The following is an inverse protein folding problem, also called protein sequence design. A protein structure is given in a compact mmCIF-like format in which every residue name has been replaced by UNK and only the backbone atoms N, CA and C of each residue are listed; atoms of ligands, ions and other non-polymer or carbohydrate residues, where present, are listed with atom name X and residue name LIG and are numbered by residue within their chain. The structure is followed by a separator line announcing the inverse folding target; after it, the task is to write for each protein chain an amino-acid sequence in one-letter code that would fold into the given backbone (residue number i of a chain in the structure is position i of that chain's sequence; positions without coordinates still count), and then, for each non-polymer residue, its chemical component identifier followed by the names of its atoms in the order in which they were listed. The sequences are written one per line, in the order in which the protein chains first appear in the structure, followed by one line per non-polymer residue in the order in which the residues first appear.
data_IF_443679339324
#
_entry.id   IF_443679339324
#
_cell.length_a   1.000
_cell.length_b   1.000
_cell.length_c   1.000
_cell.angle_alpha   90.00
_cell.angle_beta   90.00
_cell.angle_gamma   90.00
#
_symmetry.space_group_name_H-M   'P 1'
#
loop_
_entity.id
_entity.type
_entity.pdbx_description
1 polymer ?
#
# COMPACT_ATOMS: atom_id res chain seq x y z
N UNK A 1 -19.11 -9.24 6.70
CA UNK A 1 -19.75 -10.64 5.90
C UNK A 1 -20.50 -10.38 4.34
N UNK A 2 -21.49 -9.29 4.26
CA UNK A 2 -21.49 -9.22 2.86
C UNK A 2 -20.87 -9.50 1.94
N UNK A 3 -19.27 -8.75 1.95
CA UNK A 3 -18.35 -9.12 1.06
C UNK A 3 -17.64 -10.13 0.91
N UNK A 4 -17.86 -11.11 1.79
CA UNK A 4 -17.64 -12.64 1.59
C UNK A 4 -18.70 -13.24 1.29
N UNK A 5 -19.80 -13.05 1.18
CA UNK A 5 -20.59 -13.39 0.56
C UNK A 5 -20.56 -13.12 -1.08
N UNK A 6 -20.14 -12.25 -1.34
CA UNK A 6 -20.45 -11.88 -2.51
C UNK A 6 -19.11 -12.41 -3.18
N UNK A 7 -17.95 -12.87 -2.67
CA UNK A 7 -16.39 -12.97 -3.02
C UNK A 7 -17.06 -14.41 -3.45
N UNK A 8 -17.53 -14.60 -2.23
CA UNK A 8 -17.90 -16.63 -2.69
C UNK A 8 -18.90 -16.93 -3.77
N UNK A 9 -19.93 -16.37 -3.85
CA UNK A 9 -20.39 -16.18 -5.00
C UNK A 9 -19.74 -16.25 -6.61
N UNK A 10 -18.63 -14.81 -6.73
CA UNK A 10 -17.70 -14.60 -7.83
C UNK A 10 -17.32 -16.23 -7.95
N UNK A 11 -16.63 -16.76 -6.77
CA UNK A 11 -15.60 -18.16 -6.98
C UNK A 11 -16.79 -19.26 -7.29
N UNK A 12 -17.87 -19.03 -6.72
CA UNK A 12 -18.84 -20.51 -7.24
C UNK A 12 -18.99 -20.25 -8.80
N UNK A 13 -19.15 -18.69 -9.30
CA UNK A 13 -19.49 -18.30 -11.12
C UNK A 13 -17.90 -18.19 -11.66
N UNK A 14 -16.82 -18.56 -11.00
CA UNK A 14 -15.56 -18.50 -11.74
C UNK A 14 -15.00 -20.36 -11.96
N UNK A 15 -15.31 -20.80 -13.15
CA UNK A 15 -14.77 -22.51 -13.28
C UNK A 15 -13.16 -22.55 -12.83
N UNK A 16 -12.65 -24.02 -13.14
CA UNK A 16 -11.39 -23.66 -12.42
C UNK A 16 -11.00 -24.48 -14.06
N UNK A 17 -10.78 -24.62 -15.20
CA UNK A 17 -10.67 -25.06 -16.47
C UNK A 17 -9.68 -24.87 -17.43
N UNK A 18 -9.10 -23.09 -17.21
CA UNK A 18 -8.04 -23.02 -17.64
C UNK A 18 -6.85 -21.85 -16.80
N UNK A 19 -5.86 -21.96 -16.81
CA UNK A 19 -5.04 -21.24 -16.13
C UNK A 19 -5.47 -20.21 -16.16
N UNK A 20 -5.82 -19.09 -16.93
CA UNK A 20 -6.64 -17.92 -16.87
C UNK A 20 -7.88 -17.87 -15.82
N UNK A 21 -8.61 -18.50 -15.66
CA UNK A 21 -9.28 -19.13 -15.00
C UNK A 21 -8.81 -18.86 -13.61
N UNK A 22 -7.75 -20.06 -13.38
CA UNK A 22 -7.38 -19.85 -12.25
C UNK A 22 -6.67 -18.64 -11.21
N UNK A 23 -5.66 -18.01 -12.27
CA UNK A 23 -5.50 -16.58 -12.02
C UNK A 23 -6.72 -15.79 -11.09
N UNK A 24 -8.16 -15.86 -11.63
CA UNK A 24 -8.91 -15.04 -11.29
C UNK A 24 -9.21 -15.91 -10.09
N UNK A 25 -9.52 -17.29 -9.93
CA UNK A 25 -10.24 -17.86 -8.82
C UNK A 25 -8.86 -17.46 -7.68
N UNK A 26 -7.93 -17.47 -7.90
CA UNK A 26 -6.67 -17.19 -6.90
C UNK A 26 -6.81 -15.51 -6.46
N UNK A 27 -7.26 -14.74 -7.05
CA UNK A 27 -7.53 -13.18 -6.72
C UNK A 27 -8.56 -13.26 -6.26
N UNK A 28 -9.62 -13.98 -6.67
CA UNK A 28 -11.73 -14.03 -5.47
C UNK A 28 -10.90 -14.54 -4.34
N UNK A 29 -10.01 -15.79 -3.90
CA UNK A 29 -9.85 -16.32 -2.84
C UNK A 29 -9.01 -15.29 -1.78
N UNK A 30 -7.83 -14.19 -2.43
CA UNK A 30 -7.54 -13.53 -1.44
C UNK A 30 -8.69 -12.50 -1.05
N UNK A 31 -8.87 -11.60 -1.92
CA UNK A 31 -10.41 -11.27 -1.82
C UNK A 31 -11.47 -11.44 -0.34
N UNK A 32 -11.97 -12.71 -1.13
CA UNK A 32 -12.64 -13.38 0.54
C UNK A 32 -11.41 -13.45 1.37
N UNK A 33 -10.53 -13.81 1.69
CA UNK A 33 -9.93 -13.65 2.50
C UNK A 33 -9.80 -12.50 3.48
N UNK A 34 -9.54 -11.68 2.68
CA UNK A 34 -9.24 -10.07 3.29
C UNK A 34 -10.60 -9.68 4.08
N UNK A 35 -11.68 -10.33 3.10
CA UNK A 35 -13.41 -9.77 3.26
C UNK A 35 -13.44 -10.81 5.03
N UNK A 36 -12.85 -12.19 5.30
CA UNK A 36 -13.00 -12.50 6.40
C UNK A 36 -11.96 -11.71 7.71
N UNK A 37 -11.03 -11.83 7.27
CA UNK A 37 -10.17 -10.82 7.47
C UNK A 37 -10.82 -9.48 8.46
N UNK A 38 -11.06 -8.71 7.82
CA UNK A 38 -12.16 -7.50 8.26
C UNK A 38 -13.08 -8.00 8.98
N UNK A 39 -13.40 -9.08 8.90
CA UNK A 39 -14.87 -9.72 9.73
C UNK A 39 -14.25 -10.53 11.07
N UNK A 40 -13.17 -10.16 11.38
CA UNK A 40 -12.31 -11.01 12.45
C UNK A 40 -12.24 -12.45 12.70
N UNK A 41 -12.60 -13.23 11.21
CA UNK A 41 -12.21 -14.45 11.06
C UNK A 41 -11.00 -14.65 10.40
N UNK A 42 -10.30 -14.75 11.89
CA UNK A 42 -9.06 -15.48 11.07
C UNK A 42 -8.53 -16.66 10.38
N UNK A 43 -9.05 -17.43 10.65
CA UNK A 43 -9.19 -18.72 10.44
C UNK A 43 -9.41 -19.18 8.85
N UNK A 44 -10.84 -18.80 8.93
CA UNK A 44 -11.15 -18.56 7.06
C UNK A 44 -10.29 -17.61 6.62
N UNK A 45 -10.03 -16.44 6.73
CA UNK A 45 -8.75 -15.84 6.11
C UNK A 45 -7.38 -16.54 5.68
N UNK A 46 -6.78 -16.78 6.34
CA UNK A 46 -5.64 -17.56 6.92
C UNK A 46 -5.88 -19.46 5.90
N UNK A 47 -7.56 -19.86 5.56
CA UNK A 47 -7.82 -20.52 4.78
C UNK A 47 -7.76 -20.07 3.11
N UNK A 48 -8.19 -19.36 3.14
CA UNK A 48 -8.36 -18.50 1.59
C UNK A 48 -6.98 -17.56 0.90
N UNK A 49 -6.34 -17.53 2.20
CA UNK A 49 -4.62 -17.00 1.55
C UNK A 49 -3.94 -17.96 1.09
N UNK A 50 -4.08 -19.05 1.98
CA UNK A 50 -2.99 -20.59 1.58
C UNK A 50 -3.50 -21.00 0.29
N UNK A 51 -4.93 -21.00 -0.18
CA UNK A 51 -5.62 -21.55 -1.08
C UNK A 51 -5.13 -20.87 -2.38
N UNK A 52 -5.25 -19.43 -1.96
CA UNK A 52 -4.81 -18.38 -3.21
C UNK A 52 -3.09 -18.66 -3.75
N UNK A 53 -2.39 -18.83 -2.43
CA UNK A 53 -1.39 -19.19 -2.74
C UNK A 53 -0.75 -20.29 -3.55
N UNK A 54 -1.28 -21.08 -2.94
CA UNK A 54 -0.79 -22.40 -3.55
C UNK A 54 -1.19 -22.32 -5.52
N UNK A 55 -1.99 -21.40 -5.76
CA UNK A 55 -2.84 -21.65 -7.12
C UNK A 55 -1.14 -20.56 -7.72
N UNK A 56 -1.16 -19.43 -6.72
CA UNK A 56 0.15 -18.81 -7.62
C UNK A 56 1.06 -19.53 -7.50
N UNK A 57 1.68 -20.31 -6.81
CA UNK A 57 2.44 -20.89 -6.51
C UNK A 57 2.22 -22.28 -7.82
N UNK A 58 1.17 -22.99 -8.19
CA UNK A 58 1.42 -24.02 -9.50
C UNK A 58 1.57 -23.61 -10.43
N UNK A 59 0.89 -21.69 -10.69
CA UNK A 59 1.11 -21.35 -12.27
C UNK A 59 2.48 -20.62 -12.36
N UNK A 60 3.21 -20.32 -10.75
CA UNK A 60 4.31 -19.83 -11.09
C UNK A 60 5.37 -20.02 -12.26
N UNK A 61 5.74 -21.44 -12.41
CA UNK A 61 6.69 -22.44 -13.50
C UNK A 61 5.95 -21.64 -15.43
N UNK A 62 4.90 -21.45 -15.32
CA UNK A 62 3.94 -21.09 -16.67
C UNK A 62 4.45 -19.52 -16.94
N UNK A 63 5.06 -18.78 -16.22
CA UNK A 63 5.16 -17.52 -16.04
C UNK A 63 6.66 -16.77 -16.73
N UNK A 64 6.38 -16.49 -18.19
CA UNK A 64 8.07 -16.12 -18.51
C UNK A 64 7.93 -14.79 -18.31
N UNK A 65 6.57 -13.82 -19.53
CA UNK A 65 7.16 -12.59 -19.53
C UNK A 65 7.16 -11.94 -18.47
N UNK A 66 8.17 -10.68 -17.95
CA UNK A 66 8.42 -9.83 -16.97
C UNK A 66 7.80 -9.47 -15.92
N UNK A 67 6.60 -8.95 -16.46
CA UNK A 67 5.38 -8.01 -15.66
C UNK A 67 4.26 -9.03 -15.15
N UNK A 68 4.53 -10.65 -16.02
CA UNK A 68 3.60 -11.65 -15.31
C UNK A 68 4.48 -12.40 -13.78
N UNK A 69 5.87 -11.88 -14.04
CA UNK A 69 6.20 -12.42 -12.80
C UNK A 69 6.09 -11.51 -11.84
N UNK A 70 6.27 -10.16 -12.15
CA UNK A 70 6.64 -9.25 -11.24
C UNK A 70 4.94 -9.32 -10.50
N UNK A 71 3.92 -9.29 -10.98
CA UNK A 71 2.38 -9.13 -11.02
C UNK A 71 2.37 -10.40 -10.10
N UNK A 72 2.64 -11.84 -10.36
CA UNK A 72 2.80 -13.03 -9.38
C UNK A 72 3.08 -13.01 -8.02
N UNK A 73 4.86 -12.12 -8.25
CA UNK A 73 5.58 -12.16 -7.13
C UNK A 73 5.09 -10.89 -5.81
N UNK A 74 4.55 -9.91 -6.69
CA UNK A 74 3.69 -8.88 -5.61
C UNK A 74 2.48 -9.79 -5.09
N UNK A 75 1.99 -10.24 -5.61
CA UNK A 75 0.48 -11.32 -5.19
C UNK A 75 1.20 -12.21 -4.16
N UNK A 76 2.25 -12.76 -4.53
CA UNK A 76 2.68 -13.84 -3.12
C UNK A 76 2.87 -13.02 -2.01
N UNK A 77 3.63 -11.69 -1.95
CA UNK A 77 4.56 -11.05 -1.35
C UNK A 77 3.45 -11.01 -0.34
N UNK A 78 2.43 -10.24 -0.51
CA UNK A 78 0.92 -9.87 -0.19
C UNK A 78 0.19 -10.63 0.34
N UNK A 79 0.08 -11.92 0.17
CA UNK A 79 -0.32 -13.24 1.07
C UNK A 79 0.21 -13.72 1.93
N UNK A 80 2.27 -13.53 1.66
CA UNK A 80 2.91 -14.42 2.80
C UNK A 80 3.07 -13.41 3.96
N UNK A 81 2.89 -11.68 3.54
CA UNK A 81 3.02 -10.90 4.92
C UNK A 81 1.54 -10.97 5.47
N UNK A 82 0.50 -11.68 4.62
CA UNK A 82 -0.84 -11.47 5.51
C UNK A 82 -1.26 -12.94 6.25
N UNK A 83 -0.02 -14.06 6.03
CA UNK A 83 -0.14 -15.16 6.79
C UNK A 83 1.38 -15.17 7.98
N UNK A 84 1.87 -13.57 8.32
CA UNK A 84 3.14 -13.34 9.17
C UNK A 84 4.38 -14.70 8.88
N UNK A 85 4.58 -14.40 7.17
CA UNK A 85 5.64 -15.08 6.73
C UNK A 85 6.35 -13.64 5.91
N UNK A 86 7.23 -13.40 6.62
CA UNK A 86 7.49 -11.79 6.59
C UNK A 86 8.73 -12.22 6.08
N UNK A 87 9.81 -12.37 6.14
CA UNK A 87 10.93 -12.97 5.25
C UNK A 87 11.07 -13.93 3.84
N UNK A 88 10.06 -14.60 3.48
CA UNK A 88 9.36 -14.77 2.09
C UNK A 88 8.57 -13.57 1.64
N UNK A 89 7.90 -12.89 2.14
CA UNK A 89 7.26 -11.87 1.44
C UNK A 89 8.11 -10.93 0.92
N UNK A 90 9.18 -10.65 1.77
CA UNK A 90 9.91 -9.61 1.34
C UNK A 90 10.89 -10.51 -0.05
N UNK A 91 11.68 -11.27 0.23
CA UNK A 91 11.81 -12.36 -0.88
C UNK A 91 10.80 -12.11 -1.88
N UNK A 92 9.91 -12.69 -1.92
CA UNK A 92 8.71 -12.41 -3.15
C UNK A 92 8.68 -10.96 -3.83
N UNK A 93 8.99 -9.77 -2.90
CA UNK A 93 8.37 -9.06 -3.25
C UNK A 93 9.68 -7.90 -3.99
N UNK A 94 11.20 -8.14 -3.65
CA UNK A 94 12.33 -8.34 -4.14
C UNK A 94 12.64 -8.80 -5.61
N UNK A 95 11.98 -9.98 -5.94
CA UNK A 95 11.79 -10.55 -6.78
C UNK A 95 10.59 -9.65 -7.74
N UNK A 96 9.51 -9.62 -7.36
CA UNK A 96 8.39 -8.48 -8.45
C UNK A 96 9.66 -7.45 -8.62
N UNK A 97 9.99 -6.38 -7.98
CA UNK A 97 10.81 -4.65 -8.42
C UNK A 97 12.08 -5.29 -9.14
N UNK A 98 12.52 -6.93 -9.26
CA UNK A 98 13.69 -7.50 -10.11
C UNK A 98 13.17 -7.61 -11.56
N UNK A 99 11.96 -8.47 -11.29
CA UNK A 99 11.75 -8.37 -12.50
C UNK A 99 11.30 -7.15 -13.60
N UNK A 100 10.40 -6.22 -12.72
CA UNK A 100 10.23 -5.10 -13.64
C UNK A 100 10.28 -3.90 -12.75
N UNK A 101 11.71 -3.93 -13.00
CA UNK A 101 12.25 -2.54 -12.32
C UNK A 101 11.51 -1.16 -12.47
N UNK A 102 11.13 -0.63 -13.92
CA UNK A 102 10.65 0.71 -14.22
C UNK A 102 9.10 0.39 -13.87
N UNK A 103 8.14 -0.57 -13.23
CA UNK A 103 6.71 -0.58 -12.98
C UNK A 103 6.82 0.00 -11.82
N UNK A 104 6.49 1.38 -11.91
CA UNK A 104 5.68 2.58 -10.93
C UNK A 104 5.06 1.88 -9.96
N UNK A 105 4.21 1.06 -10.31
CA UNK A 105 2.72 0.62 -9.58
C UNK A 105 3.30 -0.32 -8.68
N UNK A 106 4.68 -0.99 -8.83
CA UNK A 106 5.07 -1.98 -8.14
C UNK A 106 5.60 -1.47 -6.87
N UNK A 107 6.30 -0.23 -6.73
CA UNK A 107 6.71 0.64 -5.90
C UNK A 107 5.45 1.31 -4.89
N UNK A 108 4.60 1.41 -5.80
CA UNK A 108 3.34 2.66 -5.16
C UNK A 108 2.21 0.74 -4.48
N UNK A 109 2.42 -0.26 -5.34
CA UNK A 109 1.74 -1.64 -4.16
C UNK A 109 2.43 -1.63 -2.99
N UNK A 110 3.89 -2.09 -3.17
CA UNK A 110 4.60 -2.38 -2.17
C UNK A 110 4.80 -1.30 -1.18
N UNK A 111 4.87 -0.08 -1.23
CA UNK A 111 4.80 0.84 -0.05
C UNK A 111 4.01 1.42 0.51
N UNK A 112 2.33 1.44 -0.67
CA UNK A 112 1.06 1.37 0.47
C UNK A 112 0.68 -0.09 0.81
N UNK A 113 0.96 -1.07 0.70
CA UNK A 113 0.98 -2.22 1.84
C UNK A 113 2.05 -2.39 2.48
N UNK A 114 3.18 -1.79 2.86
CA UNK A 114 3.94 -1.61 4.04
C UNK A 114 3.70 -0.59 5.03
N UNK A 115 3.16 0.74 4.44
CA UNK A 115 2.30 1.74 5.39
C UNK A 115 0.87 1.03 6.12
N UNK A 116 0.55 0.29 5.53
CA UNK A 116 -0.56 -0.65 5.98
C UNK A 116 -0.47 -2.32 6.65
N UNK A 117 1.24 -2.59 6.65
CA UNK A 117 1.51 -3.88 7.11
C UNK A 117 1.65 -3.47 8.92
N UNK A 118 1.24 -4.85 9.54
CA UNK A 118 1.13 -5.17 10.76
C UNK A 118 1.77 -4.44 11.56
N UNK A 119 3.30 -5.25 11.41
CA UNK A 119 5.06 -4.76 11.92
C UNK A 119 5.42 -3.79 10.93
N UNK A 120 5.42 -2.61 11.16
CA UNK A 120 5.80 -1.40 10.53
C UNK A 120 7.83 -1.86 10.48
N UNK A 121 7.80 -2.22 8.56
CA UNK A 121 9.39 -2.54 8.78
C UNK A 121 9.39 -1.24 7.58
N UNK A 122 10.65 -0.52 8.23
CA UNK A 122 11.22 0.63 8.00
C UNK A 122 12.34 0.26 7.24
N UNK A 123 13.00 -0.72 7.70
CA UNK A 123 14.44 -0.88 7.04
C UNK A 123 14.53 -1.24 5.47
N UNK A 124 12.83 -2.19 4.88
CA UNK A 124 12.80 -2.61 3.87
C UNK A 124 11.90 -1.47 3.11
N UNK A 125 11.33 -0.62 3.57
CA UNK A 125 10.42 0.76 3.07
C UNK A 125 11.45 1.69 2.37
N UNK A 126 12.64 1.49 3.27
CA UNK A 126 13.50 2.72 3.00
C UNK A 126 14.46 1.80 1.85
N UNK A 127 14.88 0.44 2.08
CA UNK A 127 15.18 -0.27 0.77
C UNK A 127 14.50 0.02 -0.58
N UNK A 128 13.06 -0.55 -0.80
CA UNK A 128 12.26 -0.19 -1.66
C UNK A 128 12.05 1.60 -2.00
N UNK A 129 12.27 2.28 -1.12
CA UNK A 129 12.21 4.00 -1.80
C UNK A 129 13.45 4.13 -2.11
N UNK A 130 14.83 3.58 -1.68
CA UNK A 130 16.16 3.76 -2.93
C UNK A 130 16.45 3.26 -3.59
N UNK A 131 14.98 2.59 -3.75
CA UNK A 131 14.94 1.70 -5.17
C UNK A 131 14.40 2.22 -5.96
N UNK A 132 12.82 3.02 -5.94
CA UNK A 132 12.36 3.64 -6.64
C UNK A 132 13.53 4.88 -7.21
N UNK A 133 13.93 5.64 -6.05
CA UNK A 133 14.67 6.65 -6.25
C UNK A 133 15.92 6.90 -7.66
N UNK A 134 16.62 5.33 -7.84
CA UNK A 134 17.19 5.06 -8.81
C UNK A 134 16.80 4.52 -10.11
N UNK A 135 15.26 4.52 -10.19
CA UNK A 135 14.74 4.71 -11.62
C UNK A 135 14.48 5.86 -12.70
N UNK A 136 14.72 6.06 -13.59
CA UNK A 136 14.89 7.52 -14.24
C UNK A 136 13.79 7.63 -14.97
N UNK A 137 12.27 6.89 -15.27
CA UNK A 137 10.97 7.00 -15.29
C UNK A 137 10.51 7.37 -14.49
N UNK A 138 10.79 7.24 -12.86
CA UNK A 138 9.60 7.63 -11.72
C UNK A 138 9.86 9.17 -11.71
N UNK A 139 8.30 9.55 -12.09
CA UNK A 139 7.97 11.33 -12.22
C UNK A 139 8.44 11.73 -11.24
N UNK A 140 8.72 12.49 -11.07
CA UNK A 140 8.67 13.64 -9.33
C UNK A 140 7.69 13.88 -8.82
N UNK A 141 6.04 13.31 -9.13
CA UNK A 141 5.21 13.29 -7.93
C UNK A 141 5.15 12.66 -7.31
N UNK A 142 5.50 10.83 -7.89
CA UNK A 142 5.57 9.65 -7.35
C UNK A 142 6.63 9.46 -6.54
N UNK A 143 7.93 10.40 -6.12
CA UNK A 143 9.54 10.53 -5.78
C UNK A 143 8.23 11.36 -4.33
N UNK A 144 7.28 12.29 -4.14
CA UNK A 144 6.62 12.89 -3.15
C UNK A 144 5.94 11.60 -2.27
N UNK A 145 4.81 10.88 -3.07
CA UNK A 145 4.44 10.47 -2.40
C UNK A 145 4.65 8.84 -1.94
N UNK A 146 5.66 8.36 -2.51
CA UNK A 146 6.65 7.49 -1.72
C UNK A 146 7.62 8.00 -0.52
N UNK A 147 8.52 8.93 -0.80
CA UNK A 147 8.63 9.37 0.51
C UNK A 147 8.01 9.88 1.95
N UNK A 148 6.68 10.35 1.71
CA UNK A 148 5.25 10.28 2.44
C UNK A 148 5.22 8.90 3.10
N UNK A 149 4.59 7.90 2.28
CA UNK A 149 4.50 6.81 2.69
C UNK A 149 5.62 6.27 3.19
N UNK A 150 6.65 6.61 3.22
CA UNK A 150 7.88 6.12 4.28
C UNK A 150 8.24 6.44 5.29
N UNK A 151 7.72 8.40 5.51
CA UNK A 151 7.15 8.84 6.47
C UNK A 151 6.08 8.28 7.77
N UNK A 152 5.20 7.61 6.67
CA UNK A 152 3.68 7.15 7.68
C UNK A 152 4.61 5.38 8.29
N UNK A 153 5.14 5.00 7.63
CA UNK A 153 6.07 3.39 7.85
C UNK A 153 6.88 3.94 9.08
N UNK A 154 7.64 5.03 8.97
CA UNK A 154 8.58 5.80 9.93
C UNK A 154 8.13 6.31 11.48
N UNK A 155 6.52 6.63 11.19
CA UNK A 155 5.79 7.30 11.85
C UNK A 155 5.21 5.79 13.22
N UNK A 156 4.25 4.95 12.32
CA UNK A 156 4.11 3.96 12.72
C UNK A 156 5.23 2.88 13.91
N UNK A 157 6.76 2.92 13.20
CA UNK A 157 7.34 1.90 14.06
C UNK A 157 8.24 3.15 15.31
N UNK A 158 7.71 4.66 15.32
CA UNK A 158 8.28 5.17 16.39
C UNK A 158 9.81 5.49 15.95
N UNK A 159 10.12 5.47 15.05
CA UNK A 159 11.60 5.53 14.54
C UNK A 159 11.29 6.97 13.76
N UNK A 160 12.59 7.56 13.82
CA UNK A 160 13.08 8.87 12.50
C UNK A 160 13.08 8.60 11.31
N UNK A 161 12.73 9.00 10.40
CA UNK A 161 12.84 8.17 8.59
C UNK A 161 14.27 9.09 8.67
N UNK A 162 14.64 8.50 7.55
CA UNK A 162 16.23 8.33 6.81
C UNK A 162 16.54 10.05 6.18
N UNK A 163 17.33 10.73 6.32
CA UNK A 163 17.43 11.96 5.54
C UNK A 163 17.32 12.19 3.91
N UNK A 164 17.50 10.40 3.37
CA UNK A 164 17.52 10.60 2.08
C UNK A 164 16.10 10.93 1.63
N UNK A 165 14.96 10.37 2.82
CA UNK A 165 13.23 10.54 2.16
C UNK A 165 13.40 12.06 2.75
N UNK A 166 13.61 13.19 3.40
CA UNK A 166 13.38 14.23 3.32
C UNK A 166 14.18 15.22 2.82
N UNK A 167 14.97 14.80 2.34
CA UNK A 167 15.64 15.42 0.86
C UNK A 167 15.27 15.40 0.05
N UNK A 168 14.43 14.56 -0.59
CA UNK A 168 13.33 14.28 -1.68
C UNK A 168 12.51 15.35 -1.35
N UNK A 169 11.46 15.14 -0.43
CA UNK A 169 10.90 16.55 0.05
C UNK A 169 10.84 17.37 -0.27
N UNK A 170 12.25 17.82 0.29
CA UNK A 170 12.75 19.17 0.08
C UNK A 170 13.30 20.05 -1.15
N UNK A 171 13.76 18.83 -2.07
CA UNK A 171 13.86 19.29 -3.35
C UNK A 171 12.45 19.25 -4.14
N UNK A 172 11.32 18.60 -3.72
CA UNK A 172 9.75 19.16 -4.04
C UNK A 172 9.15 19.91 -3.60
N UNK A 173 9.39 20.69 -2.52
CA UNK A 173 8.61 21.46 -1.99
C UNK A 173 8.74 23.33 -2.73
N UNK A 174 9.05 23.21 -3.74
CA UNK A 174 9.35 24.34 -4.73
C UNK A 174 8.61 23.83 -5.87
N UNK A 175 8.21 22.70 -6.83
CA UNK A 175 7.63 22.48 -7.32
C UNK A 175 6.20 22.61 -7.49
N UNK A 176 5.40 23.08 -8.41
CA UNK A 176 4.06 24.10 -8.57
C UNK A 176 3.01 22.77 -8.60
N UNK A 177 1.87 22.81 -7.83
CA UNK A 177 0.98 22.00 -8.04
C UNK A 177 0.96 21.32 -7.04
N UNK A 178 0.15 20.48 -6.62
CA UNK A 178 -0.32 19.72 -5.37
C UNK A 178 0.78 18.85 -4.52
N UNK A 179 1.40 17.95 -5.49
CA UNK A 179 2.68 17.10 -4.74
C UNK A 179 3.57 18.32 -4.56
N UNK A 180 3.89 19.10 -4.66
CA UNK A 180 4.71 20.11 -4.47
C UNK A 180 4.07 20.65 -2.84
N UNK A 181 2.71 21.46 -2.47
CA UNK A 181 2.68 21.79 -1.25
C UNK A 181 2.49 20.26 0.00
N UNK A 182 2.20 19.02 -0.30
CA UNK A 182 2.06 17.66 0.18
C UNK A 182 3.51 17.70 0.59
N UNK A 183 5.00 17.63 -0.50
CA UNK A 183 5.96 17.84 -0.10
C UNK A 183 6.59 18.61 1.03
N UNK A 184 5.67 20.11 0.79
CA UNK A 184 6.54 21.16 1.47
C UNK A 184 5.39 20.96 2.93
N UNK A 185 4.63 20.19 3.43
CA UNK A 185 4.44 19.94 4.52
C UNK A 185 4.86 18.49 4.82
N UNK A 186 5.66 17.87 3.91
CA UNK A 186 5.89 16.61 4.42
C UNK A 186 7.29 16.82 4.88
N UNK A 187 7.98 17.86 4.82
CA UNK A 187 8.93 18.91 5.87
C UNK A 187 8.95 19.60 6.66
N UNK A 188 7.89 20.00 6.66
CA UNK A 188 7.10 20.76 7.66
C UNK A 188 7.44 22.47 7.68
N UNK A 189 7.30 23.09 6.43
CA UNK A 189 7.56 24.17 5.43
C UNK A 189 6.49 24.47 5.31
N UNK A 190 5.46 24.20 5.86
CA UNK A 190 3.92 24.72 5.61
C UNK A 190 2.62 24.09 6.89
N UNK A 191 2.16 24.37 7.31
CA UNK A 191 1.28 23.96 8.58
C UNK A 191 -0.22 23.15 7.64
N UNK A 192 -1.27 22.53 8.46
CA UNK A 192 -1.69 21.77 8.13
C UNK A 192 -3.11 22.47 7.43
N UNK A 193 -3.56 23.46 8.05
CA UNK A 193 -4.34 24.47 7.98
C UNK A 193 -4.10 25.43 6.65
N UNK A 194 -2.77 25.49 6.07
CA UNK A 194 -2.28 25.92 4.69
C UNK A 194 -2.47 25.21 3.98
N UNK A 195 -1.98 23.95 3.79
CA UNK A 195 -2.68 22.35 2.97
C UNK A 195 -3.61 22.59 2.75
N UNK A 196 -4.46 22.74 3.75
CA UNK A 196 -5.98 22.18 4.03
C UNK A 196 -6.77 23.41 3.32
N UNK A 197 -6.25 24.77 3.43
CA UNK A 197 -6.97 25.47 2.47
C UNK A 197 -6.38 26.04 1.20
N UNK A 198 -5.66 24.98 0.86
CA UNK A 198 -4.97 25.14 -0.41
C UNK A 198 -5.35 23.92 -1.50
N UNK A 199 -6.01 23.04 -0.76
CA UNK A 199 -6.79 21.52 -1.46
C UNK A 199 -8.06 21.67 -2.14
N UNK A 200 -8.19 21.19 -3.55
CA UNK A 200 -9.02 21.74 -4.53
C UNK A 200 -9.75 19.69 -4.95
N UNK A 201 -11.17 19.87 -4.64
CA UNK A 201 -12.11 18.88 -4.95
C UNK A 201 -12.15 18.17 -3.51
N UNK A 202 -12.46 16.54 -3.71
CA UNK A 202 -12.52 15.66 -2.58
C UNK A 202 -11.07 14.78 -2.67
N UNK A 203 -9.97 14.92 -3.64
CA UNK A 203 -9.23 13.87 -3.74
C UNK A 203 -8.18 14.83 -2.72
N UNK A 204 -7.85 15.92 -3.40
CA UNK A 204 -6.70 16.79 -2.45
C UNK A 204 -6.97 16.65 -0.62
N UNK A 205 -8.13 16.82 -0.46
CA UNK A 205 -8.33 16.75 0.93
C UNK A 205 -8.77 15.55 1.75
N UNK A 206 -8.79 14.56 0.53
CA UNK A 206 -8.23 13.15 1.73
C UNK A 206 -7.02 13.40 1.63
N UNK A 207 -6.18 13.16 1.02
CA UNK A 207 -4.63 13.51 1.05
C UNK A 207 -3.78 14.26 2.00
N UNK A 208 -5.01 15.11 2.39
CA UNK A 208 -4.07 16.52 3.51
C UNK A 208 -5.34 15.32 4.95
N UNK A 209 -6.03 15.64 4.57
CA UNK A 209 -6.07 14.57 5.98
C UNK A 209 -5.45 13.51 6.52
N UNK A 210 -5.09 12.30 5.32
CA UNK A 210 -4.24 10.88 5.64
C UNK A 210 -2.69 11.51 5.94
N UNK A 211 -2.32 12.55 5.52
CA UNK A 211 -1.04 13.24 5.89
C UNK A 211 -0.92 13.93 7.19
N UNK A 212 -2.29 14.41 7.91
CA UNK A 212 -2.43 15.02 8.86
C UNK A 212 -2.47 14.04 9.79
N UNK A 213 -3.28 13.43 9.87
CA UNK A 213 -3.32 11.90 10.31
C UNK A 213 -1.46 10.93 10.70
N UNK A 214 -1.15 10.88 9.87
CA UNK A 214 0.51 10.62 9.62
C UNK A 214 1.46 11.27 10.45
N UNK A 215 0.93 12.89 10.61
CA UNK A 215 1.87 13.89 11.25
C UNK A 215 1.25 13.68 12.50
N UNK A 216 0.15 13.43 13.09
CA UNK A 216 -0.21 13.60 14.45
C UNK A 216 -0.18 12.10 14.75
N UNK A 217 0.29 11.06 13.96
CA UNK A 217 0.87 9.47 14.40
C UNK A 217 2.14 9.47 14.86
N UNK A 218 2.85 10.35 14.29
CA UNK A 218 4.14 10.40 14.24
C UNK A 218 4.50 10.99 16.00
N UNK A 219 3.82 12.18 16.10
CA UNK A 219 3.47 13.09 17.64
C UNK A 219 2.95 12.60 18.40
N UNK A 220 2.45 10.86 18.02
CA UNK A 220 2.32 10.42 19.93
C UNK A 220 0.25 10.25 19.73
N UNK A 221 -0.11 11.70 18.74
CA UNK A 221 -1.61 11.89 18.70
C UNK A 221 -2.15 10.48 17.79
N UNK A 222 -2.25 9.39 18.46
CA UNK A 222 -2.93 8.01 17.83
C UNK A 222 -4.17 8.10 17.68
N UNK A 223 -4.91 8.99 18.79
CA UNK A 223 -6.54 9.01 18.67
C UNK A 223 -6.93 10.17 17.86
N UNK A 224 -6.07 11.35 17.58
CA UNK A 224 -6.70 12.38 16.84
C UNK A 224 -6.26 11.89 14.97
N UNK A 225 -5.08 11.25 14.81
CA UNK A 225 -4.57 10.39 13.90
C UNK A 225 -6.28 9.67 13.37
N UNK A 226 -6.21 8.24 14.34
CA UNK A 226 -7.08 8.02 13.85
C UNK A 226 -9.05 8.33 13.89
N UNK A 227 -9.55 9.26 14.11
CA UNK A 227 -10.38 10.36 13.75
C UNK A 227 -10.22 10.59 12.75
N UNK A 228 -9.14 11.39 11.79
CA UNK A 228 -8.69 11.54 10.36
C UNK A 228 -8.92 10.83 9.85
N UNK A 229 -8.37 9.58 10.27
CA UNK A 229 -8.09 8.11 9.38
C UNK A 229 -10.00 7.95 8.79
N UNK A 230 -11.48 7.98 10.05
CA UNK A 230 -12.23 8.23 10.02
C UNK A 230 -12.86 8.79 8.58
N UNK A 231 -12.27 9.83 9.10
CA UNK A 231 -12.58 11.27 7.71
C UNK A 231 -12.27 10.70 6.40
N UNK A 232 -11.20 10.62 6.33
CA UNK A 232 -10.14 9.86 4.99
C UNK A 232 -11.41 9.15 4.48
N UNK A 233 -11.88 7.79 5.05
CA UNK A 233 -12.37 6.48 4.75
C UNK A 233 -14.13 7.35 4.36
N UNK A 234 -14.23 8.20 5.16
CA UNK A 234 -15.56 8.92 5.20
C UNK A 234 -15.61 9.72 3.95
N UNK A 235 -15.23 10.00 3.09
CA UNK A 235 -15.03 10.87 1.71
C UNK A 235 -15.29 10.18 0.89
N UNK A 236 -15.34 8.66 0.75
CA UNK A 236 -15.74 7.65 0.06
C UNK A 236 -14.87 7.38 -1.05
N UNK A 237 -13.79 7.99 -1.59
CA UNK A 237 -12.47 7.95 -2.58
C UNK A 237 -12.02 6.43 -2.93
N UNK A 238 -12.51 5.29 -3.34
CA UNK A 238 -12.55 4.31 -3.38
C UNK A 238 -11.57 4.17 -5.15
N UNK A 239 -10.93 4.07 -4.50
CA UNK A 239 -9.48 4.03 -5.53
C UNK A 239 -8.49 4.65 -5.10
N UNK A 240 -8.25 5.29 -4.61
CA UNK A 240 -6.98 5.70 -3.53
C UNK A 240 -6.31 5.32 -2.85
N UNK A 241 -4.87 5.37 -2.69
CA UNK A 241 -3.84 4.64 -1.80
C UNK A 241 -4.65 5.32 -0.71
N UNK A 242 -4.38 6.20 -0.18
CA UNK A 242 -4.92 6.97 0.97
C UNK A 242 -6.28 6.60 1.68
N UNK A 243 -6.95 6.70 0.82
CA UNK A 243 -8.68 6.00 1.25
C UNK A 243 -7.96 4.32 1.63
N UNK A 244 -7.16 3.92 1.08
CA UNK A 244 -7.10 2.48 0.90
C UNK A 244 -6.09 1.70 2.01
N UNK A 245 -5.44 2.59 2.42
CA UNK A 245 -4.10 2.52 3.65
C UNK A 245 -4.65 3.04 4.66
N UNK A 246 -5.91 4.25 5.07
CA UNK A 246 -6.48 4.49 5.96
C UNK A 246 -7.66 3.42 6.52
N UNK A 247 -8.44 2.99 5.57
CA UNK A 247 -9.03 1.80 6.08
C UNK A 247 -8.71 0.39 6.25
N UNK A 248 -7.36 0.50 6.36
CA UNK A 248 -6.24 -1.15 6.89
C UNK A 248 -6.06 -0.50 7.81
N UNK A 249 -5.49 0.86 8.41
CA UNK A 249 -4.45 1.04 9.45
C UNK A 249 -5.91 1.06 10.63
N UNK A 250 -7.60 1.04 10.21
CA UNK A 250 -8.60 1.69 11.32
C UNK A 250 -9.03 0.33 11.16
N UNK A 251 -8.19 -0.81 10.89
CA UNK A 251 -8.91 -2.51 11.51
C UNK A 251 -7.98 -2.81 12.52
N UNK A 252 -7.20 -2.32 12.93
CA UNK A 252 -6.14 -2.30 14.08
C UNK A 252 -6.38 -1.54 15.77
#
# INVERSE_FOLDING_TARGET
EEAARLYRRALDLTPNTTPIEALRRATILQSLGDAFAASGNADQAGRMWRQSLATWDELAPAMQEPAMIAELQMRRGVLLDQMARHDDAVTAFRSALAAAPQARELYATLLSHLVASPTPDLVFAQEVFREAQRQTTLEPQWRVYFALWVKVVAARAGQPVGSDVVDVLRAQSSTTGWSGKLAAFGTGAIRYDELAGAAEGTGERTEALFYEAARRLAEGDAAGANDLFREVVGNGMVGFYEHAMAQQLLRR
#
